data_IF_681985002130
#
_entry.id   IF_681985002130
#
_cell.length_a   1.000
_cell.length_b   1.000
_cell.length_c   1.000
_cell.angle_alpha   90.00
_cell.angle_beta   90.00
_cell.angle_gamma   90.00
#
_symmetry.space_group_name_H-M   'P 1'
#
loop_
_entity.id
_entity.type
_entity.pdbx_description
1 polymer ?
#
# COMPACT_ATOMS: atom_id res chain seq x y z
N UNK A 1 10.51 -42.72 -55.90
CA UNK A 1 9.90 -41.41 -55.12
C UNK A 1 10.26 -41.68 -53.96
N UNK A 2 11.06 -42.83 -53.09
CA UNK A 2 11.72 -43.27 -51.72
C UNK A 2 12.73 -41.65 -51.66
N UNK A 3 13.18 -42.03 -52.16
CA UNK A 3 14.64 -40.70 -51.88
C UNK A 3 14.15 -39.39 -51.47
N UNK A 4 13.37 -38.73 -51.85
CA UNK A 4 12.75 -37.28 -51.52
C UNK A 4 12.61 -37.40 -49.66
N UNK A 5 11.70 -38.49 -49.06
CA UNK A 5 11.60 -38.78 -48.14
C UNK A 5 12.63 -39.01 -47.04
N UNK A 6 13.59 -39.00 -47.87
CA UNK A 6 14.90 -39.78 -46.82
C UNK A 6 15.54 -38.79 -46.65
N UNK A 7 15.42 -37.89 -47.81
CA UNK A 7 16.48 -36.38 -47.90
C UNK A 7 15.26 -35.46 -47.12
N UNK A 8 14.08 -35.62 -46.78
CA UNK A 8 13.45 -34.95 -45.91
C UNK A 8 13.92 -34.81 -44.51
N UNK A 9 13.89 -36.52 -44.21
CA UNK A 9 13.90 -36.59 -42.91
C UNK A 9 15.33 -36.45 -42.24
N UNK A 10 16.31 -36.23 -43.44
CA UNK A 10 18.16 -35.93 -42.63
C UNK A 10 18.07 -34.50 -42.16
N UNK A 11 17.04 -33.64 -42.93
CA UNK A 11 16.82 -32.22 -43.15
C UNK A 11 16.45 -32.23 -41.71
N UNK A 12 15.61 -32.47 -41.30
CA UNK A 12 14.92 -32.39 -40.18
C UNK A 12 15.37 -32.77 -38.94
N UNK A 13 16.00 -34.16 -38.93
CA UNK A 13 16.95 -34.07 -37.88
C UNK A 13 17.80 -33.54 -37.66
N UNK A 14 19.08 -32.60 -39.04
CA UNK A 14 19.83 -31.79 -38.74
C UNK A 14 19.30 -30.31 -38.44
N UNK A 15 18.43 -30.06 -38.52
CA UNK A 15 17.49 -29.39 -38.03
C UNK A 15 17.44 -29.12 -36.77
N UNK A 16 16.82 -30.10 -36.46
CA UNK A 16 16.48 -30.55 -34.74
C UNK A 16 17.83 -30.88 -34.05
N UNK A 17 18.84 -31.39 -34.37
CA UNK A 17 20.03 -31.69 -33.74
C UNK A 17 20.73 -29.85 -33.51
N UNK A 18 20.48 -29.20 -34.76
CA UNK A 18 20.67 -27.57 -34.25
C UNK A 18 20.59 -26.67 -33.70
N UNK A 19 18.95 -26.96 -33.08
CA UNK A 19 18.54 -26.56 -32.25
C UNK A 19 19.16 -26.01 -31.30
N UNK A 20 20.09 -26.63 -30.02
CA UNK A 20 20.11 -26.23 -28.74
C UNK A 20 21.47 -25.69 -29.33
N UNK A 21 22.12 -25.17 -30.26
CA UNK A 21 23.28 -24.41 -30.16
C UNK A 21 22.61 -23.20 -30.63
N UNK A 22 20.94 -22.49 -30.93
CA UNK A 22 20.32 -21.76 -30.75
C UNK A 22 19.92 -21.25 -29.25
N UNK A 23 19.92 -22.31 -28.67
CA UNK A 23 19.84 -21.98 -27.25
C UNK A 23 21.03 -21.63 -26.40
N UNK A 24 22.35 -21.82 -26.61
CA UNK A 24 23.09 -21.68 -26.42
C UNK A 24 23.93 -19.62 -26.70
N UNK A 25 23.07 -19.48 -27.82
CA UNK A 25 22.99 -17.44 -28.88
C UNK A 25 22.52 -17.11 -27.82
N UNK A 26 21.85 -17.63 -26.68
CA UNK A 26 21.19 -16.60 -25.53
C UNK A 26 21.87 -15.64 -24.45
N UNK A 27 22.78 -15.00 -24.70
CA UNK A 27 23.58 -13.93 -24.38
C UNK A 27 22.19 -13.80 -22.66
N UNK A 28 22.47 -13.93 -21.68
CA UNK A 28 21.55 -13.34 -20.54
C UNK A 28 21.52 -11.69 -21.00
N UNK A 29 20.52 -11.23 -21.10
CA UNK A 29 20.69 -9.62 -21.13
C UNK A 29 20.91 -9.03 -19.67
N UNK A 30 21.55 -8.60 -19.59
CA UNK A 30 22.19 -8.04 -18.35
C UNK A 30 21.67 -6.97 -17.54
N UNK A 31 20.91 -8.10 -16.35
CA UNK A 31 19.92 -7.24 -15.31
C UNK A 31 20.81 -6.66 -14.31
N UNK A 32 20.80 -5.45 -14.64
CA UNK A 32 21.41 -4.48 -13.36
C UNK A 32 20.67 -4.43 -12.59
N UNK A 33 21.69 -4.93 -11.14
CA UNK A 33 20.82 -4.57 -10.20
C UNK A 33 20.81 -3.27 -9.22
N UNK A 34 21.27 -2.00 -10.65
CA UNK A 34 20.66 -0.90 -10.47
C UNK A 34 19.57 -0.41 -11.90
N UNK A 35 19.11 -1.63 -12.46
CA UNK A 35 18.20 -1.29 -13.18
C UNK A 35 16.92 -1.00 -12.22
N UNK A 36 17.22 -0.04 -11.89
CA UNK A 36 15.59 0.82 -11.28
C UNK A 36 14.55 0.48 -11.37
N UNK A 37 13.48 -0.11 -10.73
CA UNK A 37 12.13 -0.38 -11.42
C UNK A 37 11.60 1.26 -11.80
N UNK A 38 10.66 1.89 -12.58
CA UNK A 38 10.37 2.75 -13.34
C UNK A 38 9.38 2.69 -11.83
N UNK A 39 9.93 4.13 -11.16
CA UNK A 39 8.79 4.48 -10.07
C UNK A 39 7.38 4.83 -10.67
N UNK A 40 6.68 3.54 -10.56
CA UNK A 40 4.82 3.65 -10.89
C UNK A 40 4.06 4.50 -9.90
N UNK A 41 2.94 5.15 -10.78
CA UNK A 41 2.22 5.64 -9.82
C UNK A 41 1.57 4.90 -8.48
N UNK A 42 1.61 3.18 -8.59
CA UNK A 42 1.60 2.31 -7.47
C UNK A 42 2.23 2.48 -6.83
N UNK A 43 3.45 2.79 -6.90
CA UNK A 43 4.59 2.51 -5.93
C UNK A 43 3.99 3.74 -5.01
N UNK A 44 3.93 5.57 -5.40
CA UNK A 44 3.66 6.30 -5.10
C UNK A 44 2.46 5.71 -3.83
N UNK A 45 1.51 5.79 -4.46
CA UNK A 45 0.56 5.47 -3.72
C UNK A 45 0.53 4.53 -2.63
N UNK A 46 1.52 3.55 -2.89
CA UNK A 46 1.71 2.27 -1.72
C UNK A 46 2.37 2.76 -0.27
N UNK A 47 3.38 3.99 -1.14
CA UNK A 47 4.00 4.48 0.02
C UNK A 47 3.53 5.39 1.27
N UNK A 48 2.55 6.40 0.29
CA UNK A 48 1.74 7.14 0.95
C UNK A 48 0.65 6.59 1.98
N UNK A 49 -0.24 5.82 1.30
CA UNK A 49 -1.05 4.35 1.94
C UNK A 49 -0.57 4.28 3.54
N UNK A 50 0.81 3.40 3.52
CA UNK A 50 1.79 2.20 4.34
C UNK A 50 1.88 4.03 5.32
N UNK A 51 2.15 5.73 5.02
CA UNK A 51 2.43 6.37 5.66
C UNK A 51 1.08 6.75 6.47
N UNK A 52 0.42 7.17 5.93
CA UNK A 52 -1.55 7.53 6.48
C UNK A 52 -2.00 6.66 7.35
N UNK A 53 -1.44 4.80 7.19
CA UNK A 53 -1.95 4.16 8.36
C UNK A 53 -1.39 4.03 8.98
N UNK A 54 0.12 4.11 9.27
CA UNK A 54 0.96 4.57 10.54
C UNK A 54 0.40 5.96 11.24
N UNK A 55 0.63 6.82 10.15
CA UNK A 55 0.34 7.95 11.01
C UNK A 55 -1.92 7.95 12.01
N UNK A 56 -2.62 6.92 11.35
CA UNK A 56 -3.70 6.98 11.72
C UNK A 56 -3.37 6.18 13.37
N UNK A 57 -2.97 5.05 12.80
CA UNK A 57 -2.89 4.27 14.28
C UNK A 57 -2.12 4.78 15.54
N UNK A 58 -0.98 5.47 15.28
CA UNK A 58 -0.30 6.09 16.11
C UNK A 58 -1.60 7.16 17.22
N UNK A 59 -2.09 8.38 16.14
CA UNK A 59 -3.12 9.28 16.66
C UNK A 59 -4.09 8.67 17.48
N UNK A 60 -4.64 7.34 16.96
CA UNK A 60 -5.71 6.71 18.19
C UNK A 60 -5.11 6.02 18.94
N UNK A 61 -4.12 5.77 18.73
CA UNK A 61 -3.39 5.68 20.27
C UNK A 61 -3.27 6.36 21.48
N UNK A 62 -2.71 7.53 21.08
CA UNK A 62 -2.50 8.93 21.50
C UNK A 62 -4.14 9.68 21.69
N UNK A 63 -4.90 9.42 21.33
CA UNK A 63 -6.29 9.79 21.59
C UNK A 63 -6.75 9.03 22.85
N UNK A 64 -6.42 7.75 22.63
CA UNK A 64 -6.76 7.00 24.12
C UNK A 64 -6.31 7.25 25.17
N UNK A 65 -4.91 7.36 24.81
CA UNK A 65 -3.92 7.47 25.90
C UNK A 65 -4.71 9.32 26.51
N UNK A 66 -5.17 10.55 25.82
CA UNK A 66 -5.53 11.45 26.26
C UNK A 66 -6.77 11.40 27.19
N UNK A 67 -7.63 10.48 26.69
CA UNK A 67 -9.40 10.23 27.18
C UNK A 67 -8.79 9.65 28.32
N UNK A 68 -8.01 8.80 28.24
CA UNK A 68 -7.77 7.69 30.18
C UNK A 68 -7.53 8.59 31.09
N UNK A 69 -6.62 9.53 30.68
CA UNK A 69 -5.97 10.36 31.62
C UNK A 69 -6.48 11.42 31.77
N UNK A 70 -7.16 12.07 31.13
CA UNK A 70 -8.51 13.33 31.42
C UNK A 70 -9.57 12.37 32.13
N UNK A 71 -9.67 11.13 32.42
CA UNK A 71 -10.57 10.13 32.70
C UNK A 71 -10.35 9.98 34.52
N UNK A 72 -8.65 9.58 34.45
CA UNK A 72 -8.15 9.59 35.72
C UNK A 72 -8.45 10.92 36.64
N UNK A 73 -7.84 12.03 35.96
CA UNK A 73 -8.23 13.65 35.95
C UNK A 73 -9.48 13.68 36.79
N UNK A 74 -10.66 13.36 36.18
CA UNK A 74 -11.98 14.07 36.30
C UNK A 74 -12.05 12.89 37.60
N UNK A 75 -11.93 12.11 37.48
CA UNK A 75 -12.32 11.19 39.00
C UNK A 75 -11.35 11.72 40.05
N UNK A 76 -10.15 12.02 39.98
CA UNK A 76 -9.52 12.69 41.07
C UNK A 76 -9.46 14.05 41.12
N UNK A 77 -10.74 14.68 40.99
CA UNK A 77 -10.92 16.14 40.80
C UNK A 77 -11.83 16.02 42.18
N UNK A 78 -12.67 15.30 42.57
CA UNK A 78 -13.88 15.33 43.56
C UNK A 78 -14.93 16.59 43.58
N UNK A 79 -14.46 17.26 44.38
CA UNK A 79 -15.75 18.18 44.61
C UNK A 79 -14.70 20.01 43.91
N UNK A 80 -13.79 20.14 43.58
CA UNK A 80 -12.93 21.06 42.70
C UNK A 80 -13.33 21.58 41.57
N UNK A 81 -14.51 22.20 40.95
CA UNK A 81 -14.94 22.71 40.40
C UNK A 81 -13.93 23.24 38.90
N UNK A 82 -13.06 24.12 39.22
CA UNK A 82 -11.80 24.42 38.48
C UNK A 82 -11.15 22.54 38.07
N UNK A 83 -10.46 21.45 38.33
CA UNK A 83 -9.92 20.45 38.19
C UNK A 83 -10.98 19.50 37.56
N UNK A 84 -11.79 19.60 37.94
CA UNK A 84 -13.13 18.94 37.46
C UNK A 84 -13.74 19.34 35.49
N UNK A 85 -13.84 20.89 35.75
CA UNK A 85 -13.68 21.09 34.30
C UNK A 85 -12.48 21.38 33.58
N UNK A 86 -11.39 21.56 33.77
CA UNK A 86 -9.94 20.99 33.10
C UNK A 86 -10.11 19.78 32.56
N UNK A 87 -9.98 18.95 33.30
CA UNK A 87 -10.49 17.29 33.03
C UNK A 87 -11.88 17.15 32.09
N UNK A 88 -12.86 17.77 31.89
CA UNK A 88 -13.84 17.02 31.17
C UNK A 88 -12.99 18.17 29.90
N UNK A 89 -12.95 19.49 29.85
CA UNK A 89 -12.31 19.79 28.30
C UNK A 89 -11.28 19.10 27.76
N UNK A 90 -10.59 18.06 28.98
CA UNK A 90 -9.26 17.27 27.92
C UNK A 90 -9.68 16.09 27.40
N UNK A 91 -10.44 15.91 28.09
CA UNK A 91 -11.61 14.56 27.40
C UNK A 91 -12.40 14.85 26.45
N UNK A 92 -12.82 15.83 26.07
CA UNK A 92 -13.64 16.83 25.04
C UNK A 92 -12.60 16.74 23.75
N UNK A 93 -11.15 17.00 24.38
CA UNK A 93 -10.15 16.99 23.09
C UNK A 93 -9.71 16.45 22.68
N UNK A 94 -9.74 15.29 23.90
CA UNK A 94 -9.14 13.86 23.10
C UNK A 94 -10.36 13.30 22.27
N UNK A 95 -11.31 13.15 22.83
CA UNK A 95 -12.49 12.95 21.58
C UNK A 95 -12.60 13.88 20.08
N UNK A 96 -12.21 14.70 19.98
CA UNK A 96 -12.26 15.64 18.76
C UNK A 96 -10.89 15.21 17.96
N UNK A 97 -10.05 14.76 18.89
CA UNK A 97 -8.96 14.48 18.42
C UNK A 97 -8.65 12.70 17.57
N UNK A 98 -9.76 12.12 18.42
CA UNK A 98 -9.93 10.82 17.72
C UNK A 98 -11.06 11.10 15.99
N UNK A 99 -12.16 12.13 16.81
CA UNK A 99 -13.17 12.60 15.33
C UNK A 99 -12.24 12.50 14.39
N UNK A 100 -11.18 14.05 14.01
CA UNK A 100 -10.33 14.63 13.11
C UNK A 100 -9.62 13.01 12.83
N UNK A 101 -9.16 12.25 13.34
CA UNK A 101 -8.18 10.75 12.33
C UNK A 101 -9.84 10.04 12.04
N UNK A 102 -10.56 10.37 12.58
CA UNK A 102 -11.89 9.14 11.76
C UNK A 102 -11.74 10.02 10.15
N UNK A 103 -12.35 10.71 10.55
CA UNK A 103 -13.19 12.24 9.45
C UNK A 103 -11.33 11.67 8.51
N UNK A 104 -10.71 11.93 8.47
CA UNK A 104 -9.38 11.77 7.62
C UNK A 104 -9.68 10.44 7.01
N UNK A 105 -9.67 9.63 7.89
CA UNK A 105 -9.99 8.19 7.11
C UNK A 105 -10.92 8.24 6.32
N UNK A 106 -12.27 8.63 6.77
CA UNK A 106 -13.25 9.15 5.54
C UNK A 106 -13.13 9.70 4.63
N UNK A 107 -12.19 10.77 4.24
CA UNK A 107 -11.71 11.34 3.28
C UNK A 107 -10.68 10.81 2.34
N UNK A 108 -9.68 9.87 3.08
CA UNK A 108 -9.12 9.55 1.73
C UNK A 108 -9.77 8.17 1.13
N UNK A 109 -11.05 7.44 2.00
CA UNK A 109 -11.72 6.26 1.17
C UNK A 109 -12.61 7.54 0.02
N UNK A 110 -12.87 8.52 0.45
CA UNK A 110 -14.05 9.16 -0.71
C UNK A 110 -12.93 9.52 -1.49
N UNK A 111 -12.25 10.18 -1.13
CA UNK A 111 -10.85 10.58 -2.82
C UNK A 111 -10.57 9.82 -3.51
N UNK A 112 -10.35 8.39 -2.58
CA UNK A 112 -9.58 7.03 -3.56
C UNK A 112 -10.44 6.41 -4.78
N UNK A 113 -12.18 6.18 -3.92
CA UNK A 113 -13.44 6.23 -4.58
C UNK A 113 -13.35 7.15 -5.91
N UNK A 114 -13.18 8.22 -5.77
CA UNK A 114 -13.18 9.32 -6.81
C UNK A 114 -11.90 9.60 -8.18
N UNK A 115 -10.84 9.43 -7.08
CA UNK A 115 -10.05 8.75 -8.41
C UNK A 115 -9.69 7.76 -8.87
N UNK A 116 -9.94 6.76 -8.98
CA UNK A 116 -10.50 5.43 -9.25
C UNK A 116 -11.39 5.74 -10.58
N UNK A 117 -10.58 6.23 -11.77
CA UNK A 117 -11.44 6.73 -12.86
C UNK A 117 -12.83 5.49 -13.17
N UNK A 118 -12.46 4.28 -13.46
CA UNK A 118 -13.16 3.32 -13.12
C UNK A 118 -14.41 3.09 -12.66
N UNK A 119 -14.91 4.04 -11.16
CA UNK A 119 -15.62 3.75 -10.33
C UNK A 119 -17.03 5.02 -10.95
N UNK A 120 -16.45 6.27 -11.36
CA UNK A 120 -16.90 7.33 -11.91
C UNK A 120 -17.65 7.14 -13.58
N UNK A 121 -16.64 6.45 -14.29
CA UNK A 121 -17.15 6.32 -15.77
C UNK A 121 -18.01 4.90 -15.46
N UNK A 122 -18.30 3.93 -14.87
CA UNK A 122 -19.04 2.50 -15.05
C UNK A 122 -18.46 1.85 -16.53
N UNK A 123 -17.33 2.30 -17.05
CA UNK A 123 -16.89 1.22 -18.38
C UNK A 123 -15.68 1.48 -17.55
#
# INVERSE_FOLDING_TARGET
MIKFKTVAKILVATAMALMPALVLAQLPTPTSPYAGAPITLTDVQDIVETIARFLILISVVIAVIFIVWGGMMYMMAGDDVAKSGAAKTRIVNGIIGALVVLAVGLILQTLASLVNWTVFFNV
#
